data_IF_200313276116
#
_entry.id   IF_200313276116
#
_cell.length_a   1.000
_cell.length_b   1.000
_cell.length_c   1.000
_cell.angle_alpha   90.00
_cell.angle_beta   90.00
_cell.angle_gamma   90.00
#
_symmetry.space_group_name_H-M   'P 1'
#
loop_
_entity.id
_entity.type
_entity.pdbx_description
1 polymer ?
#
# COMPACT_ATOMS: atom_id res chain seq x y z
N UNK A 1 -7.96 -0.95 -11.31
CA UNK A 1 -8.44 -0.15 -10.89
C UNK A 1 -8.89 0.47 -9.50
N UNK A 2 -8.19 1.42 -8.68
CA UNK A 2 -8.51 1.12 -6.78
C UNK A 2 -9.97 0.46 -6.55
N UNK A 3 -10.12 -0.48 -5.25
CA UNK A 3 -10.93 -1.00 -5.03
C UNK A 3 -12.03 -0.32 -4.37
N UNK A 4 -13.32 -0.57 -4.40
CA UNK A 4 -14.57 -0.05 -4.23
C UNK A 4 -14.15 0.24 -2.39
N UNK A 5 -14.78 1.57 -1.92
CA UNK A 5 -14.70 2.05 -1.06
C UNK A 5 -15.95 1.12 -0.54
N UNK A 6 -17.04 0.83 -0.71
CA UNK A 6 -18.06 0.14 -0.23
C UNK A 6 -19.09 -0.85 -1.32
N UNK A 7 -18.83 -2.15 -1.24
CA UNK A 7 -19.92 -3.30 -1.69
C UNK A 7 -20.93 -2.66 -2.51
N UNK A 8 -20.89 -2.64 -3.63
CA UNK A 8 -22.22 -2.22 -4.27
C UNK A 8 -23.72 -2.88 -4.30
N UNK A 9 -23.88 -4.25 -3.61
CA UNK A 9 -24.69 -4.49 -2.99
C UNK A 9 -25.10 -4.70 -1.75
N UNK A 10 -24.37 -4.45 -0.47
CA UNK A 10 -24.38 -4.89 0.82
C UNK A 10 -24.41 -3.47 1.40
N UNK A 11 -23.49 -2.35 0.64
CA UNK A 11 -23.17 -1.15 1.30
C UNK A 11 -21.90 -1.06 2.19
N UNK A 12 -21.71 -2.17 2.47
CA UNK A 12 -20.99 -2.56 4.01
C UNK A 12 -19.39 -2.17 3.46
N UNK A 13 -18.61 -1.00 3.92
CA UNK A 13 -17.01 -0.53 3.47
C UNK A 13 -16.33 -1.90 3.48
N UNK A 14 -15.68 -1.92 2.20
CA UNK A 14 -14.28 -2.98 1.30
C UNK A 14 -13.27 -2.38 2.21
N UNK A 15 -12.79 -0.96 1.19
CA UNK A 15 -12.08 -0.12 0.95
C UNK A 15 -10.89 -0.11 1.91
N UNK A 16 -11.21 -0.76 3.30
CA UNK A 16 -10.08 -0.50 4.29
C UNK A 16 -9.53 -1.80 4.39
N UNK A 17 -10.13 -2.86 4.21
CA UNK A 17 -9.75 -4.46 4.57
C UNK A 17 -9.05 -5.08 2.97
N UNK A 18 -8.73 -4.16 2.24
CA UNK A 18 -7.31 -4.66 1.17
C UNK A 18 -6.41 -5.15 1.12
N UNK A 19 -5.37 -3.85 2.19
CA UNK A 19 -4.05 -3.85 2.89
C UNK A 19 -4.15 -5.60 3.79
N UNK A 20 -4.60 -5.54 4.36
CA UNK A 20 -4.81 -6.71 5.31
C UNK A 20 -5.34 -7.94 4.53
N UNK A 21 -5.97 -8.39 3.39
CA UNK A 21 -6.13 -8.92 2.64
C UNK A 21 -5.11 -9.50 2.04
N UNK A 22 -4.20 -8.62 1.39
CA UNK A 22 -3.06 -8.92 0.79
C UNK A 22 -2.18 -9.41 2.11
N UNK A 23 -2.14 -8.42 2.82
CA UNK A 23 -0.98 -9.02 4.21
C UNK A 23 -1.53 -10.76 4.67
N UNK A 24 -2.65 -10.99 4.54
CA UNK A 24 -2.57 -12.27 5.02
C UNK A 24 -2.40 -13.36 3.43
N UNK A 25 -2.34 -12.98 2.41
CA UNK A 25 -2.14 -13.93 1.49
C UNK A 25 -0.57 -13.93 1.66
N UNK A 26 0.02 -13.27 1.78
CA UNK A 26 1.85 -13.56 1.86
C UNK A 26 2.42 -13.79 2.82
N UNK A 27 1.45 -13.94 3.96
CA UNK A 27 2.24 -14.69 5.40
C UNK A 27 1.71 -15.98 5.56
N UNK A 28 0.11 -16.08 5.01
CA UNK A 28 -0.44 -17.35 5.29
C UNK A 28 -0.70 -17.84 4.30
N UNK A 29 -0.28 -19.39 3.63
CA UNK A 29 -0.80 -20.11 2.89
C UNK A 29 -2.52 -20.94 2.78
N UNK A 30 -3.07 -19.66 3.55
CA UNK A 30 -4.22 -19.89 3.55
C UNK A 30 -5.26 -19.80 2.22
N UNK A 31 -5.80 -20.63 2.11
CA UNK A 31 -6.91 -20.30 0.82
C UNK A 31 -7.86 -19.28 0.96
N UNK A 32 -7.75 -18.49 -0.15
CA UNK A 32 -8.66 -17.41 -0.28
C UNK A 32 -9.87 -17.18 0.54
N UNK A 33 -10.75 -18.00 0.65
CA UNK A 33 -11.74 -18.32 1.98
C UNK A 33 -10.97 -17.90 3.26
N UNK A 34 -10.58 -18.54 3.75
CA UNK A 34 -10.02 -18.67 5.30
C UNK A 34 -9.62 -16.90 5.54
N UNK A 35 -8.63 -16.59 4.78
CA UNK A 35 -8.51 -14.93 4.94
C UNK A 35 -9.52 -13.85 4.72
N UNK A 36 -10.61 -14.42 4.04
CA UNK A 36 -11.97 -13.61 3.61
C UNK A 36 -12.48 -13.71 5.36
N UNK A 37 -13.10 -15.04 5.55
CA UNK A 37 -13.58 -15.25 6.91
C UNK A 37 -12.69 -14.27 8.13
N UNK A 38 -11.58 -14.34 8.35
CA UNK A 38 -10.85 -13.99 9.57
C UNK A 38 -10.89 -12.54 8.99
N UNK A 39 -11.40 -11.58 8.12
CA UNK A 39 -11.61 -10.48 7.90
C UNK A 39 -13.16 -10.09 7.74
N UNK A 40 -14.11 -11.07 8.30
CA UNK A 40 -15.16 -11.24 9.42
C UNK A 40 -16.59 -10.63 7.81
N UNK A 41 -15.90 -11.21 6.50
CA UNK A 41 -16.67 -11.01 5.67
C UNK A 41 -17.64 -12.68 5.31
N UNK A 42 -18.45 -12.25 5.82
CA UNK A 42 -19.52 -13.75 5.40
C UNK A 42 -20.71 -13.89 4.47
N UNK A 43 -20.69 -12.58 3.80
CA UNK A 43 -21.74 -12.42 2.71
C UNK A 43 -20.25 -12.53 1.35
N UNK A 44 -21.29 -13.64 0.12
CA UNK A 44 -20.77 -13.30 -0.79
C UNK A 44 -20.68 -12.03 -1.72
N UNK A 45 -21.64 -11.15 -1.57
CA UNK A 45 -21.94 -9.95 -2.37
C UNK A 45 -20.34 -9.02 -1.99
N UNK A 46 -19.83 -9.27 -1.17
CA UNK A 46 -19.01 -8.18 -0.76
C UNK A 46 -17.48 -8.99 -0.64
N UNK A 47 -17.32 -10.56 -0.66
CA UNK A 47 -16.34 -11.31 -1.05
C UNK A 47 -15.96 -11.04 -2.42
N UNK A 48 -17.15 -11.10 -3.85
CA UNK A 48 -17.10 -10.26 -4.75
C UNK A 48 -15.72 -9.20 -4.83
N UNK A 49 -16.01 -8.51 -4.17
CA UNK A 49 -15.39 -7.04 -4.29
C UNK A 49 -13.65 -6.97 -4.21
N UNK A 50 -13.31 -8.27 -3.04
CA UNK A 50 -12.02 -8.27 -2.75
C UNK A 50 -11.47 -9.47 -3.82
N UNK A 51 -12.00 -10.48 -4.04
CA UNK A 51 -11.43 -11.56 -5.08
C UNK A 51 -11.69 -11.43 -6.16
N UNK A 52 -12.46 -10.86 -7.08
CA UNK A 52 -12.29 -10.59 -8.40
C UNK A 52 -11.70 -8.86 -8.88
N UNK A 53 -10.97 -8.57 -7.26
CA UNK A 53 -10.53 -7.03 -7.86
C UNK A 53 -9.02 -7.12 -8.41
N UNK A 54 -9.01 -6.41 -9.09
CA UNK A 54 -7.82 -6.80 -10.28
C UNK A 54 -7.19 -4.99 -9.92
N UNK A 55 -6.14 -4.69 -9.28
CA UNK A 55 -4.89 -3.62 -9.07
C UNK A 55 -4.04 -3.00 -10.40
N UNK A 56 -4.96 -2.80 -11.25
CA UNK A 56 -4.27 -1.96 -12.83
C UNK A 56 -3.62 -0.42 -12.16
N UNK A 57 -3.85 0.25 -11.07
CA UNK A 57 -3.30 1.42 -10.96
C UNK A 57 -1.62 1.52 -10.72
N UNK A 58 -1.07 0.04 -10.61
CA UNK A 58 0.62 0.14 -10.10
C UNK A 58 1.03 0.48 -12.05
N UNK A 59 0.24 -0.21 -12.93
CA UNK A 59 0.36 -0.27 -14.18
C UNK A 59 0.41 0.96 -14.98
N UNK A 60 -0.69 1.51 -14.38
CA UNK A 60 -1.09 2.98 -15.17
C UNK A 60 -0.41 4.09 -14.63
N UNK A 61 0.11 4.00 -13.15
CA UNK A 61 1.63 5.28 -12.79
C UNK A 61 2.57 4.87 -13.40
N UNK A 62 2.47 3.69 -14.69
CA UNK A 62 3.60 3.38 -14.93
C UNK A 62 3.63 4.09 -16.68
N UNK A 63 3.00 4.94 -17.21
CA UNK A 63 2.45 5.37 -18.92
C UNK A 63 3.12 7.11 -19.01
N UNK A 64 3.05 7.54 -17.70
CA UNK A 64 3.21 8.81 -17.53
C UNK A 64 4.85 9.05 -18.05
N UNK A 65 5.04 9.57 -19.42
CA UNK A 65 6.59 9.77 -19.68
C UNK A 65 7.26 10.27 -19.30
N UNK A 66 6.77 11.06 -18.66
CA UNK A 66 7.76 12.39 -18.00
C UNK A 66 8.33 11.49 -16.37
N UNK A 67 7.63 10.50 -15.90
CA UNK A 67 7.87 10.29 -14.62
C UNK A 67 8.65 8.99 -14.60
N UNK A 68 9.05 8.43 -15.37
CA UNK A 68 10.31 7.37 -14.93
C UNK A 68 11.22 8.18 -14.87
N UNK A 69 11.86 9.12 -15.48
CA UNK A 69 13.08 10.14 -15.23
C UNK A 69 12.64 11.10 -13.81
N UNK A 70 11.88 11.20 -13.10
CA UNK A 70 11.72 11.87 -11.87
C UNK A 70 11.61 10.94 -10.99
N UNK A 71 10.72 9.32 -11.30
CA UNK A 71 10.73 8.40 -10.47
C UNK A 71 12.13 7.67 -9.99
N UNK A 72 12.94 7.58 -11.39
CA UNK A 72 14.43 6.81 -11.27
C UNK A 72 15.03 8.06 -10.12
N UNK A 73 14.66 9.54 -10.25
CA UNK A 73 15.58 10.41 -9.35
C UNK A 73 14.71 10.43 -7.46
N UNK A 74 13.34 10.05 -7.63
CA UNK A 74 12.88 9.59 -6.18
C UNK A 74 13.42 8.44 -5.53
N UNK A 75 13.15 7.17 -6.29
CA UNK A 75 13.26 6.28 -6.05
C UNK A 75 15.01 5.46 -5.37
N UNK A 76 16.23 6.66 -6.13
CA UNK A 76 17.32 6.94 -5.68
C UNK A 76 17.40 8.01 -4.08
N UNK A 77 16.61 8.74 -3.88
CA UNK A 77 16.45 9.81 -2.99
C UNK A 77 15.66 8.99 -1.69
N UNK A 78 15.53 7.91 -2.22
CA UNK A 78 14.72 6.87 -0.54
C UNK A 78 15.65 6.00 -0.19
N UNK A 79 16.48 5.69 -1.30
CA UNK A 79 17.97 4.71 -0.45
C UNK A 79 18.88 5.44 -0.30
N UNK A 80 19.18 7.29 -0.06
CA UNK A 80 19.61 7.65 0.92
C UNK A 80 19.30 7.74 1.90
N UNK A 81 17.92 7.77 2.02
CA UNK A 81 17.50 8.01 3.50
C UNK A 81 17.47 6.44 4.01
N UNK A 82 17.58 5.90 3.81
CA UNK A 82 17.59 4.27 3.98
C UNK A 82 19.48 3.76 4.57
N UNK A 83 20.13 4.90 3.43
CA UNK A 83 21.26 4.66 4.28
C UNK A 83 22.46 5.73 5.14
N UNK A 84 21.44 6.41 5.51
CA UNK A 84 22.05 7.42 6.23
C UNK A 84 21.85 6.81 7.62
N UNK A 85 21.27 5.93 8.06
CA UNK A 85 20.98 5.95 9.61
C UNK A 85 21.93 4.42 9.83
N UNK A 86 22.96 3.95 8.94
CA UNK A 86 23.47 2.86 9.45
C UNK A 86 24.65 2.14 10.61
N UNK A 87 25.33 3.89 10.48
CA UNK A 87 26.35 3.45 11.55
C UNK A 87 27.31 5.03 11.72
N UNK A 88 26.59 5.35 12.81
CA UNK A 88 27.63 6.73 13.26
C UNK A 88 27.93 6.59 14.79
N UNK A 89 29.29 5.69 15.66
CA UNK A 89 30.17 6.31 16.35
C UNK A 89 29.17 7.08 17.75
N UNK A 90 28.00 5.84 18.27
CA UNK A 90 27.89 6.46 20.13
C UNK A 90 27.30 7.96 20.44
N UNK A 91 27.11 9.08 19.25
CA UNK A 91 26.51 10.04 20.27
C UNK A 91 25.14 10.34 19.58
N UNK A 92 24.10 10.46 20.68
CA UNK A 92 23.07 10.25 21.11
C UNK A 92 22.76 11.75 19.90
N UNK A 93 21.97 12.23 19.46
CA UNK A 93 20.86 12.75 18.39
C UNK A 93 19.93 12.56 17.74
N UNK A 94 19.25 11.83 18.19
CA UNK A 94 18.03 11.62 17.67
C UNK A 94 16.79 12.66 18.48
N UNK A 95 16.63 13.74 17.42
CA UNK A 95 15.08 14.36 17.50
C UNK A 95 15.32 15.78 16.36
N UNK A 96 14.39 15.71 15.72
CA UNK A 96 14.08 16.84 15.23
C UNK A 96 14.59 17.45 14.63
N UNK A 97 15.01 17.53 12.98
CA UNK A 97 15.00 18.76 12.17
C UNK A 97 14.48 18.77 10.77
N UNK A 98 13.88 19.00 9.76
CA UNK A 98 12.50 19.81 10.78
C UNK A 98 11.52 19.32 8.96
N UNK A 99 10.49 19.21 9.08
CA UNK A 99 8.96 19.28 8.25
C UNK A 99 9.17 21.17 8.04
N UNK A 100 9.36 21.54 6.98
CA UNK A 100 9.02 22.52 6.42
C UNK A 100 10.41 23.10 5.56
N UNK A 101 10.29 23.47 4.47
CA UNK A 101 9.82 24.80 3.59
C UNK A 101 10.82 23.78 1.84
N UNK A 102 9.12 23.78 1.39
CA UNK A 102 9.26 24.38 0.15
C UNK A 102 7.95 24.69 -0.33
N UNK A 103 7.02 25.45 -0.56
CA UNK A 103 6.04 25.33 -1.58
C UNK A 103 6.55 26.11 -2.64
N UNK A 104 7.05 25.61 -3.86
CA UNK A 104 6.36 26.60 -5.11
C UNK A 104 6.24 24.41 -6.48
#
# INVERSE_FOLDING_TARGET
>A
MIISVRCFTCGKIVGNTWEAYLGLLQVVYAEGSDALDALGLKRYCCWCMLFAHVDLIEKLLNYTPLEKEIREMYDAQTLVFKNCCSKVHGLKLCRSCLVRDFIF
#
